data_IF_777993066506
#
_entry.id   IF_777993066506
#
_cell.length_a   1.000
_cell.length_b   1.000
_cell.length_c   1.000
_cell.angle_alpha   90.00
_cell.angle_beta   90.00
_cell.angle_gamma   90.00
#
_symmetry.space_group_name_H-M   'P 1'
#
loop_
_entity.id
_entity.type
_entity.pdbx_description
1 polymer ?
#
# COMPACT_ATOMS: atom_id res chain seq x y z
N UNK A 1 -13.82 6.32 4.56
CA UNK A 1 -13.31 7.33 5.23
C UNK A 1 -12.31 8.15 4.15
N UNK A 2 -12.89 9.06 4.27
CA UNK A 2 -12.39 10.63 4.01
C UNK A 2 -11.22 11.02 4.20
N UNK A 3 -10.06 11.82 3.59
CA UNK A 3 -8.71 12.26 4.49
C UNK A 3 -9.39 13.77 5.37
N UNK A 4 -10.36 14.10 5.19
CA UNK A 4 -11.27 14.99 5.61
C UNK A 4 -11.79 14.79 7.53
N UNK A 5 -12.05 13.39 7.53
CA UNK A 5 -12.36 13.06 8.77
C UNK A 5 -11.64 11.80 9.02
N UNK A 6 -11.05 11.18 8.35
CA UNK A 6 -10.10 10.31 8.80
C UNK A 6 -8.58 10.68 9.30
N UNK A 7 -7.80 9.51 10.43
CA UNK A 7 -6.46 9.46 10.85
C UNK A 7 -5.77 8.66 9.93
N UNK A 8 -4.46 8.78 9.47
CA UNK A 8 -3.32 7.73 9.22
C UNK A 8 -2.51 7.16 10.53
N UNK A 9 -3.09 5.97 10.74
CA UNK A 9 -2.34 5.49 12.34
C UNK A 9 -1.09 5.20 12.14
N UNK A 10 -0.90 4.47 10.83
CA UNK A 10 0.29 3.40 10.90
C UNK A 10 0.72 3.78 9.18
N UNK A 11 2.11 3.84 9.15
CA UNK A 11 2.70 3.71 7.44
C UNK A 11 3.52 2.57 7.57
N UNK A 12 3.71 2.05 6.92
CA UNK A 12 4.53 1.03 6.78
C UNK A 12 5.32 0.78 5.43
N UNK A 13 7.02 1.03 5.43
CA UNK A 13 7.23 0.98 4.11
C UNK A 13 8.34 0.40 4.19
N UNK A 14 9.37 0.21 2.99
CA UNK A 14 10.61 -0.50 2.90
C UNK A 14 11.61 0.41 1.99
N UNK A 15 13.33 0.92 2.32
CA UNK A 15 13.40 1.69 1.07
C UNK A 15 14.70 0.17 1.09
N UNK A 16 14.87 0.52 -0.52
CA UNK A 16 15.56 -0.81 -1.24
C UNK A 16 15.41 -2.33 -0.45
N UNK A 17 16.25 -3.18 -0.45
CA UNK A 17 17.15 -4.03 0.34
C UNK A 17 16.46 -3.89 2.15
N UNK A 18 16.53 -2.29 2.20
CA UNK A 18 16.71 -2.49 4.01
C UNK A 18 16.00 -3.20 4.80
N UNK A 19 15.38 -2.47 5.98
CA UNK A 19 14.33 -2.97 6.84
C UNK A 19 13.20 -2.69 6.69
N UNK A 20 12.35 -3.24 7.30
CA UNK A 20 10.76 -2.38 7.32
C UNK A 20 11.02 -1.90 8.37
N UNK A 21 10.23 -0.68 7.85
CA UNK A 21 10.05 0.70 8.79
C UNK A 21 8.26 0.87 8.80
N UNK A 22 7.89 1.09 10.13
CA UNK A 22 6.93 1.05 10.91
C UNK A 22 6.87 2.81 11.22
N UNK A 23 5.78 3.52 11.07
CA UNK A 23 5.81 4.78 11.45
C UNK A 23 4.40 5.05 12.15
N UNK A 24 4.04 4.56 13.65
CA UNK A 24 3.22 4.65 14.20
C UNK A 24 2.79 5.77 15.02
N UNK A 25 1.21 6.06 14.74
CA UNK A 25 0.54 7.15 15.60
C UNK A 25 0.89 7.31 17.05
N UNK A 26 0.04 5.77 17.37
CA UNK A 26 -0.01 5.87 18.87
C UNK A 26 1.40 6.27 19.71
N UNK A 27 2.67 6.36 19.10
CA UNK A 27 3.84 6.31 19.44
C UNK A 27 4.43 7.99 19.90
N UNK A 28 4.31 8.65 18.16
CA UNK A 28 4.43 10.02 18.03
C UNK A 28 3.57 10.81 17.80
N UNK A 29 2.89 10.68 17.73
CA UNK A 29 1.38 11.50 16.78
C UNK A 29 1.04 11.29 15.53
N UNK A 30 0.42 11.76 14.74
CA UNK A 30 -0.13 11.57 13.34
C UNK A 30 0.97 12.97 12.66
N UNK A 31 1.04 13.97 13.44
CA UNK A 31 1.55 15.16 12.72
C UNK A 31 3.06 14.97 12.92
N UNK A 32 3.95 14.36 13.93
CA UNK A 32 5.45 13.87 13.98
C UNK A 32 5.54 12.76 13.11
N UNK A 33 5.10 11.62 12.78
CA UNK A 33 4.74 10.58 11.96
C UNK A 33 4.90 10.71 10.20
N UNK A 34 3.96 11.74 10.03
CA UNK A 34 4.13 12.67 8.81
C UNK A 34 5.23 13.12 8.52
N UNK A 35 5.75 14.41 9.22
CA UNK A 35 6.74 14.87 9.46
C UNK A 35 8.11 14.02 8.74
N UNK A 36 8.37 12.68 10.21
CA UNK A 36 8.91 12.28 9.43
C UNK A 36 8.99 11.38 8.17
N UNK A 37 7.73 11.03 7.72
CA UNK A 37 7.67 10.21 6.22
C UNK A 37 8.42 11.41 5.36
N UNK A 38 7.65 12.68 5.45
CA UNK A 38 7.61 14.13 4.61
C UNK A 38 9.28 14.36 4.56
N UNK A 39 10.27 14.13 5.26
CA UNK A 39 11.83 14.55 5.26
C UNK A 39 12.42 13.36 4.82
N UNK A 40 11.81 11.97 5.32
CA UNK A 40 12.27 10.89 4.61
C UNK A 40 12.45 10.78 2.95
N UNK A 41 11.10 10.96 2.30
CA UNK A 41 10.75 11.72 1.15
C UNK A 41 11.75 12.56 0.35
N UNK A 42 11.84 13.43 0.95
CA UNK A 42 12.51 14.56 0.71
C UNK A 42 14.05 14.01 0.19
N UNK A 43 14.85 13.26 1.48
CA UNK A 43 16.40 12.86 1.88
C UNK A 43 16.19 12.17 0.74
N UNK A 44 15.66 11.22 0.69
CA UNK A 44 15.44 9.70 -0.80
C UNK A 44 15.20 10.83 -2.27
N UNK A 45 14.79 11.98 -2.54
CA UNK A 45 14.84 12.58 -3.49
C UNK A 45 16.34 13.81 -4.11
N UNK A 46 16.73 13.74 -2.69
CA UNK A 46 18.38 14.46 -2.81
C UNK A 46 19.61 13.81 -3.40
N UNK A 47 19.21 12.44 -3.29
CA UNK A 47 20.47 11.24 -3.77
C UNK A 47 20.96 11.80 -4.94
N UNK A 48 22.10 11.49 -5.41
CA UNK A 48 22.92 12.09 -6.59
C UNK A 48 22.65 10.84 -7.94
N UNK A 49 22.06 11.23 -8.71
CA UNK A 49 21.64 10.05 -9.85
C UNK A 49 20.48 10.62 -10.99
N UNK A 50 20.56 9.86 -11.78
CA UNK A 50 19.38 9.83 -12.71
C UNK A 50 18.23 9.13 -12.14
N UNK A 51 18.34 8.52 -11.15
CA UNK A 51 17.08 7.60 -10.56
C UNK A 51 16.58 8.53 -9.73
N UNK A 52 15.13 8.92 -10.31
CA UNK A 52 14.09 9.34 -9.42
C UNK A 52 13.99 8.67 -8.51
N UNK A 53 13.28 9.35 -7.25
CA UNK A 53 12.57 8.45 -6.26
C UNK A 53 11.47 7.57 -6.80
N UNK A 54 11.43 6.28 -6.77
CA UNK A 54 10.69 5.38 -6.90
C UNK A 54 9.49 4.61 -5.75
N UNK A 55 8.10 5.20 -6.00
CA UNK A 55 7.66 4.46 -4.85
C UNK A 55 6.45 3.41 -5.58
N UNK A 56 6.54 2.59 -4.97
CA UNK A 56 5.94 1.26 -5.13
C UNK A 56 4.57 1.04 -4.59
N UNK A 57 3.55 -0.22 -4.74
CA UNK A 57 2.68 -0.21 -4.37
C UNK A 57 1.21 -0.54 -4.87
N UNK A 58 0.14 -0.95 -4.17
CA UNK A 58 -1.18 -1.36 -4.64
C UNK A 58 -1.74 -0.38 -4.38
N UNK A 59 -2.43 0.82 -5.44
CA UNK A 59 -3.70 1.52 -5.57
C UNK A 59 -3.23 3.10 -4.64
N UNK A 60 -1.86 2.85 -4.51
CA UNK A 60 -0.82 3.98 -4.26
C UNK A 60 -1.85 5.67 -4.90
N UNK A 61 -1.61 5.35 -6.29
CA UNK A 61 -2.29 6.12 -6.54
C UNK A 61 -3.93 6.72 -6.36
N UNK A 62 -4.84 5.29 -6.52
CA UNK A 62 -6.02 5.89 -6.14
C UNK A 62 -5.96 6.18 -4.71
N UNK A 63 -5.49 6.17 -4.01
CA UNK A 63 -5.16 6.07 -2.34
C UNK A 63 -4.31 6.42 -1.82
N UNK A 64 -3.54 5.43 -1.28
CA UNK A 64 -2.21 6.31 -0.13
C UNK A 64 -1.59 7.72 -0.41
N UNK A 65 -0.83 8.13 -1.50
CA UNK A 65 -0.50 9.35 -1.60
C UNK A 65 -1.39 10.75 -1.53
N UNK A 66 -2.36 10.37 -2.12
CA UNK A 66 -3.54 11.46 -2.06
C UNK A 66 -4.20 11.80 -0.60
N UNK A 67 -4.03 10.44 0.41
CA UNK A 67 -4.59 10.51 1.65
C UNK A 67 -3.57 11.15 2.61
N UNK A 68 -2.56 10.51 2.17
CA UNK A 68 -0.92 11.32 2.96
C UNK A 68 -1.16 12.84 2.87
N UNK A 69 -0.90 13.02 1.18
CA UNK A 69 -0.80 14.50 0.83
C UNK A 69 -1.75 15.86 1.75
N UNK A 70 -2.93 15.25 2.09
CA UNK A 70 -4.12 16.04 2.00
C UNK A 70 -4.14 15.99 3.93
N UNK A 71 -3.61 14.97 4.37
CA UNK A 71 -3.35 14.83 5.97
C UNK A 71 -2.19 15.94 6.27
N UNK A 72 -1.40 15.49 5.45
CA UNK A 72 0.12 16.23 5.35
C UNK A 72 -0.17 18.32 5.37
N UNK A 73 -0.92 18.41 4.37
CA UNK A 73 -1.81 19.72 4.64
C UNK A 73 -2.45 20.17 5.69
N UNK A 74 -3.47 19.37 6.12
CA UNK A 74 -4.37 19.68 7.37
C UNK A 74 -3.47 19.28 8.26
N UNK A 75 -2.03 19.05 8.49
CA UNK A 75 -1.16 18.81 9.97
C UNK A 75 0.25 20.29 9.60
N UNK A 76 0.12 21.10 8.41
CA UNK A 76 0.64 21.99 8.06
C UNK A 76 1.86 21.74 7.92
N UNK A 77 2.39 20.23 7.57
CA UNK A 77 3.76 19.96 7.50
C UNK A 77 4.58 20.87 6.75
N UNK A 78 4.26 21.28 5.42
CA UNK A 78 4.88 22.42 4.39
C UNK A 78 4.08 23.13 4.01
N UNK A 79 4.23 24.10 2.90
CA UNK A 79 3.46 24.85 2.34
C UNK A 79 3.11 23.84 1.05
N UNK A 80 1.85 24.07 1.09
CA UNK A 80 1.24 23.11 -0.24
C UNK A 80 1.68 22.90 -1.58
N UNK A 81 2.60 23.63 -2.09
CA UNK A 81 2.96 23.68 -3.28
C UNK A 81 4.78 23.05 -2.76
N UNK A 82 4.99 22.95 -1.99
CA UNK A 82 6.01 21.75 -1.82
C UNK A 82 5.70 20.63 -1.26
N UNK A 83 4.73 20.19 -1.03
CA UNK A 83 3.82 19.15 -0.66
C UNK A 83 3.73 17.84 -1.66
N UNK A 84 2.89 19.14 -2.86
CA UNK A 84 2.44 18.21 -3.92
C UNK A 84 3.60 18.37 -4.78
N UNK A 85 4.31 19.18 -4.97
CA UNK A 85 5.99 18.67 -5.45
C UNK A 85 6.47 17.56 -4.88
N UNK A 86 6.95 17.35 -3.90
CA UNK A 86 7.74 16.21 -3.11
C UNK A 86 6.57 14.94 -3.23
N UNK A 87 5.67 14.44 -2.74
CA UNK A 87 5.22 13.69 -2.34
C UNK A 87 4.47 13.35 -3.72
N UNK A 88 3.63 14.12 -4.62
CA UNK A 88 2.97 13.46 -6.12
C UNK A 88 3.30 13.91 -7.29
N UNK A 89 4.60 15.22 -7.64
CA UNK A 89 4.69 15.34 -8.84
C UNK A 89 6.03 14.80 -9.25
N UNK A 90 6.95 14.77 -7.95
CA UNK A 90 8.45 14.57 -8.39
C UNK A 90 8.35 12.74 -8.90
N UNK A 91 7.94 11.89 -7.36
CA UNK A 91 8.30 10.64 -7.20
C UNK A 91 7.59 9.83 -8.97
N UNK A 92 8.80 8.52 -9.27
CA UNK A 92 7.98 8.04 -10.21
C UNK A 92 7.23 6.69 -9.42
N UNK A 93 5.77 6.46 -9.48
CA UNK A 93 4.57 5.54 -8.84
C UNK A 93 4.24 4.69 -9.60
N UNK A 94 4.96 3.51 -9.43
CA UNK A 94 4.49 2.16 -9.90
C UNK A 94 3.41 1.83 -8.70
N UNK A 95 1.95 2.01 -9.53
CA UNK A 95 0.99 1.42 -9.05
C UNK A 95 0.46 0.05 -9.05
N UNK A 96 0.75 -1.09 -8.50
CA UNK A 96 -0.01 -2.56 -8.82
C UNK A 96 -0.84 -2.88 -9.72
N UNK A 97 -1.80 -1.68 -9.08
CA UNK A 97 -3.33 -1.87 -9.72
C UNK A 97 -3.48 -1.17 -11.22
N UNK A 98 -2.77 -0.46 -11.44
CA UNK A 98 -2.51 0.18 -13.21
C UNK A 98 -1.49 -0.87 -13.76
N UNK A 99 -0.56 -0.96 -13.05
CA UNK A 99 0.28 -2.28 -14.71
C UNK A 99 -0.68 -3.60 -14.43
N UNK A 100 -1.49 -3.89 -13.54
CA UNK A 100 -2.71 -5.49 -14.47
C UNK A 100 -3.69 -4.61 -15.19
N UNK A 101 -4.18 -3.54 -15.13
CA UNK A 101 -5.21 -3.03 -15.48
C UNK A 101 -5.43 -3.72 -17.53
N UNK A 102 -4.47 -3.28 -18.62
CA UNK A 102 -4.58 -4.27 -19.40
C UNK A 102 -4.55 -5.53 -19.57
N UNK A 103 -4.30 -6.31 -18.47
CA UNK A 103 -4.62 -8.06 -18.22
C UNK A 103 -5.34 -8.25 -17.92
N UNK A 104 -6.75 -6.77 -17.59
CA UNK A 104 -7.97 -7.16 -17.12
C UNK A 104 -9.16 -6.13 -17.96
N UNK A 105 -8.57 -6.41 -19.16
CA UNK A 105 -9.66 -5.96 -20.27
C UNK A 105 -9.54 -4.19 -19.99
N UNK A 106 -8.72 -3.57 -18.90
CA UNK A 106 -8.74 -2.12 -18.58
C UNK A 106 -9.99 -2.07 -17.21
N UNK A 107 -10.07 -3.14 -16.72
CA UNK A 107 -11.16 -3.38 -15.61
C UNK A 107 -10.07 -3.22 -14.26
N UNK A 108 -10.95 -2.14 -13.27
CA UNK A 108 -10.51 -2.45 -12.00
C UNK A 108 -11.17 -3.53 -11.05
N UNK A 109 -12.58 -3.79 -11.63
CA UNK A 109 -13.44 -5.28 -10.84
C UNK A 109 -12.36 -6.13 -11.21
N UNK A 110 -12.24 -7.02 -9.75
CA UNK A 110 -11.62 -7.95 -9.81
C UNK A 110 -9.49 -8.30 -9.36
N UNK A 111 -9.73 -6.56 -9.32
CA UNK A 111 -8.18 -6.62 -9.27
C UNK A 111 -7.68 -6.10 -7.92
N UNK A 112 -8.20 -6.96 -7.56
CA UNK A 112 -7.90 -7.03 -5.14
C UNK A 112 -6.73 -7.32 -4.62
N UNK A 113 -5.79 -6.70 -4.01
CA UNK A 113 -4.31 -6.64 -3.28
C UNK A 113 -4.26 -8.31 -3.21
N UNK A 114 -5.49 -9.42 -2.71
CA UNK A 114 -5.81 -10.43 -2.76
C UNK A 114 -5.35 -11.31 -3.85
N UNK A 115 -5.89 -10.74 -4.91
CA UNK A 115 -5.86 -11.20 -6.06
C UNK A 115 -4.66 -11.56 -6.49
N UNK A 116 -3.72 -10.11 -6.73
CA UNK A 116 -2.24 -10.21 -6.76
C UNK A 116 -1.70 -11.14 -6.48
N UNK A 117 -1.76 -10.88 -4.63
CA UNK A 117 -0.94 -11.35 -4.06
C UNK A 117 -1.27 -12.80 -4.33
N UNK A 118 -1.63 -13.62 -4.40
CA UNK A 118 -2.31 -15.23 -5.39
C UNK A 118 -1.93 -15.35 -6.70
N UNK A 119 -1.75 -14.04 -7.33
CA UNK A 119 -1.85 -14.60 -8.80
C UNK A 119 0.14 -15.10 -8.61
N UNK A 120 0.69 -14.08 -7.70
CA UNK A 120 2.56 -14.09 -7.95
C UNK A 120 3.13 -15.29 -6.72
N UNK A 121 1.67 -15.85 -6.31
CA UNK A 121 1.87 -17.23 -5.07
C UNK A 121 2.47 -16.51 -3.87
N UNK A 122 2.08 -15.32 -3.63
CA UNK A 122 1.95 -15.03 -1.71
C UNK A 122 0.84 -15.35 -1.26
N UNK A 123 1.34 -15.35 0.19
CA UNK A 123 -0.40 -16.08 0.83
C UNK A 123 -1.44 -14.54 0.63
N UNK A 124 -2.57 -15.60 0.51
CA UNK A 124 -3.77 -14.80 0.67
C UNK A 124 -4.43 -14.32 1.79
N UNK A 125 -5.45 -13.32 2.40
CA UNK A 125 -6.29 -13.04 3.18
C UNK A 125 -7.67 -13.04 3.32
N UNK A 126 -8.63 -13.01 4.45
CA UNK A 126 -10.02 -12.74 3.65
C UNK A 126 -10.07 -11.74 4.96
N UNK A 127 -9.25 -11.06 5.72
CA UNK A 127 -9.20 -9.91 6.40
C UNK A 127 -9.37 -8.26 5.89
N UNK A 128 -10.78 -7.89 5.62
CA UNK A 128 -11.02 -6.35 5.29
C UNK A 128 -9.81 -5.17 6.05
N UNK A 129 -8.99 -4.50 5.80
CA UNK A 129 -8.78 -3.54 6.56
C UNK A 129 -9.49 -2.44 7.57
N UNK A 130 -10.39 -2.16 6.98
CA UNK A 130 -11.62 -1.67 7.75
C UNK A 130 -11.78 -2.57 8.91
N UNK A 131 -11.62 -3.66 9.22
CA UNK A 131 -11.65 -4.90 10.63
C UNK A 131 -10.56 -4.26 11.28
N UNK A 132 -9.86 -3.56 11.12
CA UNK A 132 -8.63 -3.28 12.36
C UNK A 132 -8.63 -1.79 12.90
N UNK A 133 -9.95 -1.03 12.25
CA UNK A 133 -10.57 0.25 13.34
C UNK A 133 -10.98 -0.29 14.78
N UNK A 134 -11.50 -1.40 14.90
CA UNK A 134 -11.81 -1.43 16.31
C UNK A 134 -10.88 -1.70 17.07
N UNK A 135 -9.66 -2.16 16.67
CA UNK A 135 -8.29 -2.83 17.36
C UNK A 135 -7.22 -1.58 17.80
N UNK A 136 -7.71 -0.01 17.17
CA UNK A 136 -7.27 1.11 17.09
C UNK A 136 -7.42 1.05 18.35
N UNK A 137 -8.98 1.42 18.87
CA UNK A 137 -9.94 2.02 19.60
C UNK A 137 -9.66 1.05 20.69
N UNK A 138 -9.52 0.15 20.63
CA UNK A 138 -8.93 -1.27 21.67
C UNK A 138 -7.40 -1.55 22.26
N UNK A 139 -6.70 -0.03 21.47
CA UNK A 139 -5.46 -0.06 22.02
C UNK A 139 -4.52 -1.56 21.36
N UNK A 140 -5.10 -2.33 20.61
CA UNK A 140 -4.72 -3.69 20.06
C UNK A 140 -3.89 -3.68 18.82
N UNK A 141 -2.73 -3.00 19.07
CA UNK A 141 -1.53 -2.32 18.07
C UNK A 141 -0.98 -3.29 17.69
N UNK A 142 -0.97 -4.64 18.35
CA UNK A 142 0.34 -5.42 17.35
C UNK A 142 -1.05 -6.14 16.81
N UNK A 143 -2.27 -6.07 16.62
CA UNK A 143 -3.46 -6.84 15.55
C UNK A 143 -3.03 -6.35 14.31
N UNK A 144 -2.83 -4.47 14.68
CA UNK A 144 -3.07 -3.75 13.49
C UNK A 144 -1.32 -3.87 12.94
N UNK A 145 -0.51 -4.06 13.60
CA UNK A 145 1.50 -4.28 13.18
C UNK A 145 0.87 -5.44 12.35
N UNK A 146 0.27 -6.73 13.10
CA UNK A 146 0.38 -8.11 12.15
C UNK A 146 -0.50 -7.80 11.23
N UNK A 147 -1.51 -7.53 11.02
CA UNK A 147 -2.46 -7.18 9.73
C UNK A 147 -1.49 -6.54 8.50
N UNK A 148 -0.65 -4.86 9.17
CA UNK A 148 -0.19 -4.64 7.87
C UNK A 148 1.21 -5.49 7.49
N UNK A 149 1.83 -6.48 7.99
CA UNK A 149 2.71 -7.42 7.87
C UNK A 149 2.05 -8.28 6.74
N UNK A 150 1.09 -8.76 7.13
CA UNK A 150 0.57 -9.15 6.31
C UNK A 150 0.24 -9.23 4.50
N UNK A 151 -0.07 -7.91 4.53
CA UNK A 151 -0.50 -6.79 3.72
C UNK A 151 0.70 -6.27 2.52
N UNK A 152 1.93 -6.51 3.72
CA UNK A 152 3.13 -5.59 2.69
C UNK A 152 4.03 -6.65 2.24
N UNK A 153 3.39 -7.02 1.17
CA UNK A 153 4.17 -8.16 -0.07
C UNK A 153 4.92 -7.13 -1.10
N UNK A 154 4.65 -5.83 -1.05
CA UNK A 154 4.81 -4.83 -2.12
C UNK A 154 6.57 -5.13 -2.67
N UNK A 155 7.70 -4.84 -1.77
CA UNK A 155 9.06 -4.70 -2.46
C UNK A 155 9.43 -6.53 -2.95
N UNK A 156 8.68 -7.40 -2.68
CA UNK A 156 8.82 -8.80 -3.10
C UNK A 156 8.20 -9.41 -3.86
N UNK A 157 6.93 -8.31 -4.44
CA UNK A 157 6.09 -8.84 -5.36
C UNK A 157 6.85 -7.72 -6.31
N UNK A 158 7.19 -6.68 -5.87
CA UNK A 158 7.88 -5.83 -6.83
C UNK A 158 9.33 -6.57 -7.57
N UNK A 159 10.55 -7.33 -6.59
CA UNK A 159 10.98 -8.20 -7.32
C UNK A 159 10.99 -9.42 -8.17
N UNK A 160 9.69 -10.02 -7.97
CA UNK A 160 9.18 -10.38 -8.92
C UNK A 160 8.95 -10.23 -10.02
N UNK A 161 7.97 -9.00 -10.08
CA UNK A 161 7.71 -8.83 -11.13
C UNK A 161 8.72 -7.93 -12.46
N UNK A 162 9.90 -7.48 -11.25
CA UNK A 162 11.10 -7.13 -11.97
C UNK A 162 11.80 -8.35 -12.97
N UNK A 163 11.96 -9.39 -12.05
CA UNK A 163 12.61 -10.54 -12.37
C UNK A 163 12.07 -11.49 -13.58
N UNK A 164 10.82 -11.49 -13.10
CA UNK A 164 9.89 -12.73 -14.06
C UNK A 164 8.84 -12.19 -15.48
N UNK A 165 8.64 -10.53 -14.85
CA UNK A 165 7.87 -10.60 -15.77
C UNK A 165 6.31 -9.72 -15.23
N UNK A 166 5.32 -9.26 -15.58
CA UNK A 166 4.16 -9.60 -15.03
C UNK A 166 3.79 -11.14 -15.52
N UNK A 167 2.83 -11.50 -14.85
CA UNK A 167 1.83 -12.63 -14.97
C UNK A 167 0.81 -12.61 -16.12
N UNK A 168 0.98 -13.44 -16.66
CA UNK A 168 0.11 -14.23 -17.89
C UNK A 168 -1.12 -13.30 -17.52
N UNK A 169 -2.31 -12.85 -18.67
CA UNK A 169 -4.16 -12.55 -18.46
C UNK A 169 -4.25 -14.10 -18.20
N UNK A 170 -4.23 -15.03 -18.44
CA UNK A 170 -4.66 -16.26 -18.04
C UNK A 170 -4.99 -16.72 -16.58
N UNK A 171 -3.63 -16.57 -16.11
CA UNK A 171 -2.95 -16.33 -14.60
C UNK A 171 -3.89 -15.35 -13.56
N UNK A 172 -3.67 -14.19 -14.22
CA UNK A 172 -4.53 -12.80 -13.65
C UNK A 172 -6.33 -13.39 -13.54
N UNK A 173 -6.94 -13.69 -14.61
CA UNK A 173 -8.34 -14.28 -14.60
C UNK A 173 -8.73 -15.75 -13.15
N UNK A 174 -7.62 -16.40 -13.88
CA UNK A 174 -7.71 -17.43 -12.62
C UNK A 174 -7.39 -17.38 -11.39
N UNK A 175 -7.18 -16.43 -11.15
CA UNK A 175 -7.10 -15.55 -9.74
C UNK A 175 -8.30 -14.93 -9.20
N UNK A 176 -8.47 -13.76 -10.14
CA UNK A 176 -9.60 -13.09 -9.74
C UNK A 176 -11.12 -14.59 -9.62
N UNK A 177 -11.41 -15.78 -10.57
CA UNK A 177 -11.99 -16.46 -10.34
C UNK A 177 -12.02 -17.36 -9.01
N UNK A 178 -10.85 -17.69 -8.42
CA UNK A 178 -10.17 -17.89 -7.71
C UNK A 178 -10.75 -17.24 -6.56
N UNK A 179 -10.75 -15.88 -6.10
CA UNK A 179 -10.79 -15.11 -5.04
C UNK A 179 -12.14 -14.91 -4.94
N UNK A 180 -12.99 -14.80 -6.23
CA UNK A 180 -14.92 -14.79 -6.05
C UNK A 180 -15.71 -16.23 -5.88
N UNK A 181 -14.55 -16.97 -6.08
CA UNK A 181 -15.37 -18.05 -5.31
C UNK A 181 -15.48 -18.34 -3.89
N UNK A 182 -13.81 -18.04 -3.33
CA UNK A 182 -13.92 -17.91 -2.25
C UNK A 182 -14.84 -16.90 -1.28
N UNK A 183 -14.70 -15.67 -1.66
CA UNK A 183 -15.43 -14.43 -1.08
C UNK A 183 -17.51 -15.10 -1.45
N UNK A 184 -18.15 -16.12 -1.86
CA UNK A 184 -18.92 -16.41 -2.11
C UNK A 184 -19.55 -18.00 -1.09
N UNK A 185 -17.74 -18.83 -0.68
CA UNK A 185 -18.42 -19.59 0.01
C UNK A 185 -17.53 -19.40 1.21
N UNK A 186 -17.64 -18.77 2.07
CA UNK A 186 -16.47 -18.42 3.42
C UNK A 186 -16.49 -19.35 4.18
N UNK A 187 -16.77 -21.08 4.24
CA UNK A 187 -16.90 -21.66 5.41
C UNK A 187 -16.80 -22.99 4.89
N UNK A 188 -15.24 -22.97 3.83
CA UNK A 188 -14.90 -24.34 3.77
C UNK A 188 -13.35 -24.82 4.30
N UNK A 189 -12.26 -23.70 4.29
CA UNK A 189 -11.04 -24.15 4.61
C UNK A 189 -10.44 -23.10 5.57
N UNK A 190 -11.36 -22.74 6.65
CA UNK A 190 -11.19 -22.32 7.92
C UNK A 190 -10.89 -23.38 9.20
N UNK A 191 -10.58 -24.88 9.24
CA UNK A 191 -10.33 -25.17 10.36
C UNK A 191 -9.20 -27.01 9.62
N UNK A 192 -8.56 -26.09 9.35
CA UNK A 192 -7.09 -27.57 9.70
C UNK A 192 -6.20 -27.29 9.86
#
# INVERSE_FOLDING_TARGET
LTPFEGKIILITYKVNNGHVFRLKEWEIGEKDMLKKFYDLVVDLQKGTGDDRLRIIGYNILGFDLFFIYQRMKYHKIQDEKWLYQRIINKPEVLDFLQMHLPLNDYQTKGLKHDVLAYAYGFPIKFTLGSGEIPHYFQEDYEKIIGYSEREFIYPELYEKIRSEGLVSKEKLQESIKHYENLSLNPSKDNFS
#
